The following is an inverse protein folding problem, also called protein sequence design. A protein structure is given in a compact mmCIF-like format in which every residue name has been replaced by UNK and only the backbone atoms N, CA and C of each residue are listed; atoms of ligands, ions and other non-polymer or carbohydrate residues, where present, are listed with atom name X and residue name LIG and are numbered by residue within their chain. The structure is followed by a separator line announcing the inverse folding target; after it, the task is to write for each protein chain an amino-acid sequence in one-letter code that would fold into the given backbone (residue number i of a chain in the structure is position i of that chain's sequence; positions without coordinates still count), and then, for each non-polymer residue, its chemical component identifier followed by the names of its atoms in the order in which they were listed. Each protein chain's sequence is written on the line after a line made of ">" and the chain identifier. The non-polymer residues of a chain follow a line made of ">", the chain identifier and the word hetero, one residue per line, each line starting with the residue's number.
data_IF_555249682044
#
_entry.id   IF_555249682044
#
_cell.length_a   1.000
_cell.length_b   1.000
_cell.length_c   1.000
_cell.angle_alpha   90.00
_cell.angle_beta   90.00
_cell.angle_gamma   90.00
#
_symmetry.space_group_name_H-M   'P 1'
#
loop_
_entity.id
_entity.type
_entity.pdbx_description
1 polymer ?
#
# COMPACT_ATOMS: atom_id res chain seq x y z
N UNK A 1 -32.84 -9.95 72.59
CA UNK A 1 -33.22 -9.77 71.09
C UNK A 1 -32.48 -8.31 70.95
N UNK A 2 -31.04 -8.36 70.53
CA UNK A 2 -30.31 -7.74 70.10
C UNK A 2 -28.59 -7.98 69.88
N UNK A 3 -28.87 -8.67 69.18
CA UNK A 3 -27.02 -9.02 69.41
C UNK A 3 -27.21 -9.49 67.21
N UNK A 4 -28.33 -9.56 66.39
CA UNK A 4 -28.20 -10.24 65.19
C UNK A 4 -28.04 -9.19 64.32
N UNK A 5 -28.02 -7.54 64.54
CA UNK A 5 -27.97 -6.56 63.50
C UNK A 5 -26.60 -6.06 63.20
N UNK A 6 -25.76 -6.12 64.21
CA UNK A 6 -24.14 -5.51 63.78
C UNK A 6 -23.21 -6.34 62.87
N UNK A 7 -23.37 -7.59 62.84
CA UNK A 7 -22.48 -8.02 62.13
C UNK A 7 -23.10 -8.35 60.60
N UNK A 8 -23.88 -8.26 59.71
CA UNK A 8 -24.75 -8.16 58.81
C UNK A 8 -24.43 -6.50 58.40
N UNK A 9 -24.52 -5.51 58.97
CA UNK A 9 -23.72 -4.34 58.22
C UNK A 9 -22.20 -4.23 57.66
N UNK A 10 -21.65 -5.26 58.81
CA UNK A 10 -20.00 -5.01 58.61
C UNK A 10 -19.92 -5.85 57.11
N UNK A 11 -20.45 -6.88 57.12
CA UNK A 11 -20.40 -7.89 55.96
C UNK A 11 -20.90 -7.35 54.41
N UNK A 12 -21.45 -6.58 54.90
CA UNK A 12 -21.76 -5.58 53.72
C UNK A 12 -21.14 -4.53 53.10
N UNK A 13 -20.41 -4.05 53.91
CA UNK A 13 -19.42 -2.68 54.00
C UNK A 13 -18.16 -3.40 53.69
N UNK A 14 -18.12 -4.54 53.85
CA UNK A 14 -16.84 -4.95 53.60
C UNK A 14 -16.68 -5.63 52.10
N UNK A 15 -17.67 -5.92 51.43
CA UNK A 15 -17.88 -6.40 50.11
C UNK A 15 -18.34 -5.54 49.10
N UNK A 16 -18.54 -4.06 49.80
CA UNK A 16 -18.53 -2.99 48.95
C UNK A 16 -17.39 -2.17 48.61
N UNK A 17 -16.31 -2.32 49.37
CA UNK A 17 -14.72 -1.74 49.58
C UNK A 17 -14.01 -3.14 48.60
N UNK A 18 -14.68 -4.45 48.65
CA UNK A 18 -13.87 -5.27 47.71
C UNK A 18 -14.36 -5.35 45.95
N UNK A 19 -15.34 -4.26 45.73
CA UNK A 19 -15.88 -4.16 44.47
C UNK A 19 -14.83 -3.41 43.77
N UNK A 20 -14.71 -2.12 44.76
CA UNK A 20 -14.08 -0.62 44.28
C UNK A 20 -12.80 -0.99 43.71
N UNK A 21 -11.81 -2.27 43.37
CA UNK A 21 -10.96 -2.27 42.44
C UNK A 21 -11.43 -1.81 40.97
N UNK A 22 -11.76 -0.55 40.66
CA UNK A 22 -12.13 0.05 39.80
C UNK A 22 -10.90 -0.65 38.66
N UNK A 23 -11.20 -1.41 37.37
CA UNK A 23 -10.69 -1.26 36.59
C UNK A 23 -10.41 -0.15 35.92
N UNK A 24 -9.82 0.43 36.34
CA UNK A 24 -9.49 1.65 35.40
C UNK A 24 -8.85 0.91 34.18
N UNK A 25 -9.00 1.23 33.11
CA UNK A 25 -9.16 0.38 31.87
C UNK A 25 -7.35 1.02 31.89
N UNK A 26 -6.39 0.18 32.10
CA UNK A 26 -5.29 0.64 31.56
C UNK A 26 -5.18 1.44 30.35
N UNK A 27 -4.72 3.13 30.52
CA UNK A 27 -4.38 3.62 29.93
C UNK A 27 -3.22 3.44 28.93
N UNK A 28 -3.46 2.35 27.92
CA UNK A 28 -2.00 2.22 26.73
C UNK A 28 -1.30 3.07 27.09
N UNK A 29 -0.45 3.20 27.43
CA UNK A 29 0.88 4.35 27.38
C UNK A 29 1.27 4.01 26.00
N UNK A 30 0.63 5.81 25.14
CA UNK A 30 0.97 5.60 23.76
C UNK A 30 2.03 6.68 23.54
N UNK A 31 2.79 7.00 21.98
CA UNK A 31 3.74 7.44 22.42
C UNK A 31 2.86 8.99 22.34
N UNK A 32 3.94 9.65 22.36
CA UNK A 32 3.28 11.46 22.07
C UNK A 32 2.83 12.15 20.73
N UNK A 33 1.77 12.57 20.57
CA UNK A 33 0.99 12.20 19.22
C UNK A 33 2.12 13.76 18.84
N UNK A 34 1.87 13.61 17.70
CA UNK A 34 2.97 14.62 16.52
C UNK A 34 2.77 15.86 16.95
N UNK A 35 3.85 16.62 17.23
CA UNK A 35 3.91 18.10 17.07
C UNK A 35 3.89 18.36 18.73
N UNK A 36 3.40 17.16 19.85
CA UNK A 36 3.93 17.23 21.18
C UNK A 36 5.19 16.68 21.53
N UNK A 37 5.93 17.55 22.65
CA UNK A 37 7.05 17.72 22.84
C UNK A 37 7.06 17.38 24.59
N UNK A 38 8.08 16.86 25.26
CA UNK A 38 8.19 16.29 26.79
C UNK A 38 8.50 17.95 27.37
N UNK A 39 7.99 18.09 28.78
CA UNK A 39 7.79 19.16 29.17
C UNK A 39 8.86 18.82 30.56
N UNK A 40 8.85 17.76 31.12
CA UNK A 40 10.39 17.04 32.31
C UNK A 40 10.78 15.95 31.22
N UNK A 41 11.69 16.28 30.91
CA UNK A 41 13.08 14.59 30.79
C UNK A 41 13.52 14.12 31.51
N UNK A 42 13.17 12.87 31.81
CA UNK A 42 13.54 11.98 32.75
C UNK A 42 14.52 10.86 32.13
N UNK A 43 15.39 10.49 32.05
CA UNK A 43 16.49 9.80 31.62
C UNK A 43 16.49 8.39 31.36
N UNK A 44 15.62 7.70 32.23
CA UNK A 44 14.96 6.30 32.67
C UNK A 44 13.99 6.40 31.93
N UNK A 45 12.77 6.64 31.97
CA UNK A 45 11.82 6.58 30.97
C UNK A 45 12.04 6.23 29.52
N UNK A 46 11.33 5.41 29.02
CA UNK A 46 10.58 4.68 27.69
C UNK A 46 9.89 5.78 27.28
N UNK A 47 9.90 6.74 26.29
CA UNK A 47 9.58 7.66 25.05
C UNK A 47 8.23 6.82 24.51
N UNK A 48 8.77 5.86 23.81
CA UNK A 48 8.58 5.35 22.60
C UNK A 48 8.06 3.80 23.22
N UNK A 49 6.00 3.85 23.58
CA UNK A 49 5.69 2.75 24.61
C UNK A 49 5.08 1.95 22.79
N UNK A 50 4.87 2.30 22.05
CA UNK A 50 4.40 1.76 20.74
C UNK A 50 5.84 1.63 19.51
N UNK A 51 6.04 0.44 19.55
CA UNK A 51 7.37 0.24 18.22
C UNK A 51 6.57 -0.54 16.84
N UNK A 52 7.39 -0.49 15.63
CA UNK A 52 7.25 -1.12 14.86
C UNK A 52 8.17 -2.00 14.90
N UNK A 53 8.16 -3.55 14.40
CA UNK A 53 8.98 -4.76 14.13
C UNK A 53 8.88 -4.44 12.62
N UNK A 54 9.66 -4.11 11.62
CA UNK A 54 10.30 -5.06 10.40
C UNK A 54 9.68 -6.21 10.34
N UNK A 55 9.21 -6.90 9.53
CA UNK A 55 8.98 -8.08 9.17
C UNK A 55 9.45 -8.66 7.43
N UNK A 56 8.66 -7.59 6.58
CA UNK A 56 9.06 -8.36 5.32
C UNK A 56 10.15 -7.15 4.86
N UNK A 57 9.92 -6.22 5.09
CA UNK A 57 11.18 -4.77 4.34
C UNK A 57 12.05 -5.25 4.88
N UNK A 58 13.47 -4.79 3.52
CA UNK A 58 14.84 -5.14 3.52
C UNK A 58 15.65 -4.18 3.36
N UNK A 59 15.07 -3.24 3.13
CA UNK A 59 15.96 -1.87 2.82
C UNK A 59 15.85 -0.95 3.68
N UNK A 60 15.15 -0.82 5.15
CA UNK A 60 15.25 -0.35 6.20
C UNK A 60 15.23 -1.22 7.33
N UNK A 61 15.61 -0.21 8.95
CA UNK A 61 15.61 -0.92 9.85
C UNK A 61 15.31 0.15 11.18
N UNK A 62 14.95 -0.10 12.17
CA UNK A 62 14.24 0.61 13.43
C UNK A 62 14.78 0.57 14.28
N UNK A 63 15.86 0.61 15.26
CA UNK A 63 16.30 0.70 16.62
C UNK A 63 16.01 1.78 17.43
N UNK A 64 15.07 1.16 18.83
CA UNK A 64 14.81 2.28 19.70
C UNK A 64 15.33 1.77 21.02
N UNK A 65 15.75 3.75 21.24
CA UNK A 65 16.16 4.00 22.06
C UNK A 65 15.15 4.51 23.13
N UNK A 66 15.89 4.96 25.13
CA UNK A 66 14.64 5.58 25.76
C UNK A 66 13.88 6.66 25.15
N UNK A 67 15.02 7.71 24.53
CA UNK A 67 14.16 8.79 23.98
C UNK A 67 14.39 9.01 22.75
N UNK A 68 15.29 8.20 22.26
CA UNK A 68 15.52 8.70 20.19
C UNK A 68 15.33 6.69 19.83
N UNK A 69 15.27 7.22 18.40
CA UNK A 69 15.33 6.41 17.17
C UNK A 69 16.21 6.25 16.25
N UNK A 70 16.74 5.24 15.85
CA UNK A 70 17.61 5.46 15.09
C UNK A 70 17.29 4.36 13.75
N UNK A 71 16.67 4.78 12.60
CA UNK A 71 16.57 4.48 11.20
C UNK A 71 17.03 4.38 10.17
N UNK A 72 17.74 3.04 9.75
CA UNK A 72 18.66 2.99 8.64
C UNK A 72 17.65 3.17 7.38
N UNK A 73 18.40 3.30 6.05
CA UNK A 73 18.41 3.31 4.94
C UNK A 73 19.05 2.10 4.84
N UNK A 74 18.95 1.17 4.51
CA UNK A 74 20.03 0.48 4.47
C UNK A 74 20.86 0.16 2.66
N UNK A 75 19.90 0.84 1.74
CA UNK A 75 19.96 0.80 0.33
C UNK A 75 21.29 2.14 0.45
N UNK A 76 20.92 3.31 1.09
CA UNK A 76 21.64 4.63 0.78
C UNK A 76 22.84 4.57 1.83
N UNK A 77 22.74 3.50 3.18
CA UNK A 77 23.66 3.91 4.89
C UNK A 77 23.13 4.81 5.09
N UNK A 78 21.96 5.61 4.77
CA UNK A 78 21.69 6.38 5.79
C UNK A 78 21.32 6.56 6.96
N UNK A 79 21.54 6.75 8.05
CA UNK A 79 21.02 7.32 9.72
C UNK A 79 20.22 8.16 9.80
N UNK A 80 19.26 8.10 9.99
CA UNK A 80 18.81 9.16 11.01
C UNK A 80 18.41 8.84 12.54
N UNK A 81 18.68 9.77 13.26
CA UNK A 81 18.58 9.87 14.52
C UNK A 81 17.21 10.46 14.99
N UNK A 82 16.65 10.21 15.23
CA UNK A 82 15.21 11.18 15.58
C UNK A 82 14.98 11.17 17.06
N UNK A 83 15.17 12.09 17.85
CA UNK A 83 14.77 12.47 19.35
C UNK A 83 13.95 12.86 19.59
N UNK A 84 12.97 12.44 20.63
CA UNK A 84 11.78 12.91 21.47
C UNK A 84 11.35 14.29 21.28
N UNK A 85 11.27 15.33 20.97
CA UNK A 85 11.27 16.89 21.26
C UNK A 85 11.32 17.06 23.08
N UNK A 86 11.95 18.12 23.51
CA UNK A 86 11.61 17.94 24.77
C UNK A 86 12.51 17.12 25.84
N UNK A 87 13.74 16.30 24.99
CA UNK A 87 14.17 15.79 25.68
C UNK A 87 16.02 15.88 24.84
N UNK A 88 17.10 15.26 25.76
CA UNK A 88 18.37 15.62 25.64
C UNK A 88 18.75 15.29 24.24
N UNK A 89 19.29 15.84 23.41
CA UNK A 89 20.07 15.23 21.80
C UNK A 89 21.12 14.76 21.71
N UNK A 90 21.31 13.57 22.50
CA UNK A 90 22.84 12.70 22.39
C UNK A 90 22.90 11.41 21.50
N UNK A 91 22.38 12.13 20.70
CA UNK A 91 22.24 11.39 19.10
C UNK A 91 23.79 10.58 18.99
N UNK A 92 24.20 9.20 18.14
CA UNK A 92 24.96 9.04 18.09
C UNK A 92 26.35 9.91 16.88
N UNK A 93 27.73 10.45 16.69
CA UNK A 93 28.21 10.35 15.67
C UNK A 93 27.58 10.06 14.54
N UNK A 94 27.71 10.86 13.24
CA UNK A 94 27.34 10.32 12.14
C UNK A 94 26.10 10.13 11.42
N UNK A 95 24.71 10.37 12.34
CA UNK A 95 23.31 10.15 11.80
C UNK A 95 23.03 11.72 11.95
N UNK A 96 22.22 11.93 10.51
CA UNK A 96 20.94 12.73 10.67
C UNK A 96 20.27 13.15 11.54
N UNK A 97 20.29 14.31 12.67
CA UNK A 97 19.53 14.74 13.65
C UNK A 97 18.03 15.15 13.41
N UNK A 98 16.82 14.62 13.98
CA UNK A 98 15.90 15.21 13.37
C UNK A 98 14.63 15.23 14.57
N UNK A 99 14.00 16.20 15.05
CA UNK A 99 13.37 16.04 16.35
C UNK A 99 11.96 15.44 16.09
N UNK A 100 11.58 14.77 17.02
CA UNK A 100 9.97 13.90 16.65
C UNK A 100 8.88 15.12 17.15
N UNK A 101 8.89 16.13 16.20
CA UNK A 101 7.96 17.64 16.19
C UNK A 101 7.20 17.61 15.02
N UNK A 102 7.84 16.92 14.12
CA UNK A 102 8.07 17.01 12.58
C UNK A 102 6.58 18.13 12.32
N UNK A 103 6.27 18.78 11.96
CA UNK A 103 4.83 19.48 11.30
C UNK A 103 4.98 20.26 10.37
N UNK A 104 5.45 19.80 9.43
CA UNK A 104 5.94 20.61 7.76
C UNK A 104 7.00 19.70 6.85
N UNK A 105 6.67 18.97 6.19
CA UNK A 105 7.41 18.24 5.07
C UNK A 105 6.97 18.82 3.30
N UNK A 106 8.48 18.43 2.92
CA UNK A 106 8.08 18.40 1.36
C UNK A 106 8.31 16.92 1.17
N UNK A 107 7.36 16.65 -0.27
CA UNK A 107 7.37 15.44 -0.50
C UNK A 107 8.13 15.46 -2.02
N UNK A 108 9.36 14.69 -2.32
CA UNK A 108 9.42 14.86 -3.86
C UNK A 108 9.54 13.94 -4.74
N UNK A 109 8.95 12.90 -4.04
CA UNK A 109 8.16 11.60 -4.91
C UNK A 109 6.42 11.35 -4.56
N UNK A 110 6.00 10.86 -5.35
CA UNK A 110 4.46 10.93 -5.44
C UNK A 110 4.67 9.60 -4.34
N UNK A 111 5.40 8.35 -4.07
CA UNK A 111 4.72 7.25 -3.27
C UNK A 111 4.50 7.64 -1.71
N UNK A 112 5.62 8.66 -1.24
CA UNK A 112 5.57 9.59 -0.06
C UNK A 112 4.64 9.94 0.34
N UNK A 113 3.77 10.36 -0.41
CA UNK A 113 2.71 11.22 -0.05
C UNK A 113 1.56 10.17 0.43
N UNK A 114 1.21 8.87 -0.31
CA UNK A 114 0.20 8.32 -0.23
C UNK A 114 0.50 7.18 1.06
N UNK A 115 1.87 7.22 1.67
CA UNK A 115 2.04 6.93 2.98
C UNK A 115 1.74 7.39 4.18
N UNK A 116 2.27 9.22 3.81
CA UNK A 116 1.56 9.90 4.86
C UNK A 116 0.28 10.39 4.82
N UNK A 117 -0.82 9.71 3.56
CA UNK A 117 -2.28 9.93 3.38
C UNK A 117 -2.54 8.87 4.45
N UNK A 118 -2.25 7.71 3.82
CA UNK A 118 -2.80 6.36 4.89
C UNK A 118 -2.52 6.60 6.23
N UNK A 119 -1.24 7.19 6.78
CA UNK A 119 -1.20 7.57 8.79
C UNK A 119 -2.06 8.23 9.04
N UNK A 120 -2.71 9.42 7.88
CA UNK A 120 -3.69 10.79 8.57
C UNK A 120 -2.67 11.77 8.85
N UNK A 121 -1.54 11.50 8.05
CA UNK A 121 -0.84 12.82 8.22
C UNK A 121 -0.61 13.46 7.36
N UNK A 122 -1.50 13.57 6.23
CA UNK A 122 -1.90 14.68 5.02
C UNK A 122 -1.65 16.26 5.27
N UNK A 123 -2.15 16.28 6.56
CA UNK A 123 -1.78 18.29 6.78
C UNK A 123 -0.57 18.48 6.96
N UNK A 124 0.59 17.43 7.41
CA UNK A 124 2.04 17.90 7.40
C UNK A 124 2.43 18.34 6.53
N UNK A 125 2.17 17.64 4.91
CA UNK A 125 2.63 17.46 3.78
C UNK A 125 2.41 19.68 3.06
N UNK A 126 3.13 20.06 3.05
CA UNK A 126 3.32 21.72 2.73
C UNK A 126 3.82 21.51 1.86
N UNK A 127 4.92 20.95 1.03
CA UNK A 127 5.61 21.22 -0.45
C UNK A 127 5.30 19.67 -1.15
N UNK A 128 5.15 19.53 -2.71
CA UNK A 128 4.60 18.44 -3.28
C UNK A 128 6.09 19.02 -4.93
N UNK A 129 6.78 17.85 -5.19
CA UNK A 129 7.86 17.90 -6.03
C UNK A 129 7.23 18.59 -7.52
N UNK A 130 6.02 17.75 -7.28
CA UNK A 130 4.73 17.88 -8.69
C UNK A 130 3.68 18.13 -8.67
N UNK A 131 3.04 18.86 -9.82
CA UNK A 131 1.30 18.88 -9.40
C UNK A 131 1.13 17.70 -10.51
N UNK A 132 1.69 17.54 -11.84
CA UNK A 132 1.56 16.58 -12.64
C UNK A 132 1.08 15.48 -12.22
N UNK A 133 2.16 15.00 -11.73
CA UNK A 133 1.97 13.35 -10.85
C UNK A 133 0.91 13.04 -9.88
N UNK A 134 0.32 13.71 -9.72
CA UNK A 134 -0.80 13.69 -8.09
C UNK A 134 -1.95 13.07 -8.78
N UNK A 135 -2.78 12.02 -8.20
CA UNK A 135 -3.66 11.61 -8.57
C UNK A 135 -4.69 11.40 -7.14
N UNK A 136 -4.21 11.43 -6.07
CA UNK A 136 -5.52 11.80 -4.70
C UNK A 136 -5.80 12.40 -4.67
N UNK A 137 -6.87 12.73 -4.74
CA UNK A 137 -8.34 13.10 -4.66
C UNK A 137 -7.84 14.75 -3.75
N UNK A 138 -7.76 14.26 -2.39
CA UNK A 138 -7.94 15.04 -1.39
C UNK A 138 -5.88 15.78 -1.34
N UNK A 139 -4.83 15.57 -2.00
CA UNK A 139 -3.83 16.37 -2.31
C UNK A 139 -4.12 17.41 -3.17
N UNK A 140 -4.85 16.83 -4.23
CA UNK A 140 -5.24 17.83 -5.72
C UNK A 140 -6.55 19.16 -4.84
N UNK A 141 -6.82 18.62 -3.76
CA UNK A 141 -8.14 19.70 -3.04
C UNK A 141 -7.27 20.72 -2.27
N UNK A 142 -5.97 20.25 -2.02
CA UNK A 142 -4.93 20.94 -0.95
C UNK A 142 -4.17 21.99 -1.22
N UNK A 143 -3.76 21.27 -2.78
CA UNK A 143 -3.39 21.83 -3.71
C UNK A 143 -3.89 23.31 -4.30
N UNK A 144 -5.35 22.85 -4.89
CA UNK A 144 -6.11 24.15 -5.38
C UNK A 144 -6.34 25.26 -4.14
N UNK A 145 -6.74 24.87 -3.43
CA UNK A 145 -6.94 25.32 -2.32
C UNK A 145 -6.05 26.25 -1.44
N UNK A 146 -4.87 26.08 -1.75
CA UNK A 146 -3.34 26.57 -1.89
C UNK A 146 -2.66 25.88 -0.22
N UNK A 147 -3.06 25.04 0.10
CA UNK A 147 -2.32 24.96 1.68
C UNK A 147 -1.41 24.02 1.24
N UNK A 148 -0.94 23.50 0.16
CA UNK A 148 0.04 23.12 -0.33
C UNK A 148 1.26 23.49 -1.44
N UNK A 149 2.38 24.00 -1.39
CA UNK A 149 2.90 24.72 -2.60
C UNK A 149 3.63 23.45 -3.44
N UNK A 150 3.51 23.67 -4.90
CA UNK A 150 4.08 23.34 -5.82
C UNK A 150 5.45 23.78 -5.86
N UNK A 151 7.07 22.49 -5.98
CA UNK A 151 8.02 22.95 -6.46
C UNK A 151 7.62 23.75 -8.00
N UNK A 152 8.78 24.51 -8.69
CA UNK A 152 8.69 25.17 -9.43
C UNK A 152 9.76 24.90 -10.73
N UNK A 153 10.00 25.20 -11.49
CA UNK A 153 11.44 25.56 -12.29
C UNK A 153 12.46 26.33 -11.92
N UNK A 154 12.16 27.12 -11.08
CA UNK A 154 13.03 28.21 -10.51
C UNK A 154 13.62 27.42 -9.14
N UNK A 155 15.35 26.90 -8.96
CA UNK A 155 15.63 26.27 -8.26
C UNK A 155 15.89 27.52 -7.03
N UNK A 156 16.31 29.06 -7.12
CA UNK A 156 16.62 29.62 -5.89
C UNK A 156 14.82 29.42 -5.52
N UNK A 157 13.73 29.38 -5.75
CA UNK A 157 12.75 29.49 -5.39
C UNK A 157 12.38 28.20 -4.21
N UNK A 158 12.41 27.39 -5.47
CA UNK A 158 12.50 25.76 -4.24
C UNK A 158 13.12 25.82 -3.61
N UNK A 159 14.84 26.19 -3.33
CA UNK A 159 15.77 26.29 -2.10
C UNK A 159 14.95 27.13 -0.97
N UNK A 160 14.04 28.35 -1.28
CA UNK A 160 13.74 29.31 -0.04
C UNK A 160 12.74 28.14 0.45
N UNK A 161 11.91 27.52 -0.06
CA UNK A 161 10.49 26.63 -0.13
C UNK A 161 10.98 25.54 0.89
N UNK A 162 11.81 24.52 0.07
CA UNK A 162 12.07 23.80 1.00
C UNK A 162 13.21 24.41 2.47
N UNK A 163 13.46 24.98 2.69
CA UNK A 163 13.89 25.57 3.49
C UNK A 163 13.37 25.94 4.63
N UNK A 164 12.12 26.07 4.37
CA UNK A 164 10.65 26.62 5.35
C UNK A 164 9.91 25.28 6.03
N UNK A 165 10.48 23.94 5.29
CA UNK A 165 9.89 22.68 5.92
C UNK A 165 10.83 21.99 7.31
N UNK A 166 10.29 21.25 8.15
CA UNK A 166 11.24 20.71 8.95
C UNK A 166 11.94 19.18 8.15
N UNK A 167 11.46 18.87 7.47
CA UNK A 167 12.39 17.34 6.61
C UNK A 167 11.68 17.44 5.28
N UNK A 168 12.36 16.88 3.97
CA UNK A 168 12.13 16.48 2.94
C UNK A 168 11.99 14.70 2.86
N UNK A 169 11.50 14.44 2.30
CA UNK A 169 10.92 12.92 2.06
C UNK A 169 11.21 12.48 0.71
N UNK A 170 12.26 12.01 -0.02
CA UNK A 170 12.19 11.88 -1.36
C UNK A 170 13.18 10.82 -2.01
N UNK A 171 13.30 10.30 -3.03
CA UNK A 171 14.25 9.34 -3.81
C UNK A 171 15.28 9.10 -3.96
N UNK A 172 15.74 10.56 -3.64
CA UNK A 172 17.12 11.52 -3.94
C UNK A 172 18.15 10.88 -3.23
N UNK A 173 19.80 10.88 -3.36
CA UNK A 173 20.92 9.93 -2.61
C UNK A 173 21.15 11.37 -2.19
N UNK A 174 20.62 12.63 -2.10
CA UNK A 174 21.44 13.70 -1.65
C UNK A 174 21.70 13.50 0.24
N UNK A 175 22.84 13.41 0.20
CA UNK A 175 23.74 12.82 1.52
C UNK A 175 23.85 14.67 1.78
N UNK A 176 23.90 15.32 1.08
CA UNK A 176 24.12 16.95 1.63
C UNK A 176 23.48 17.48 2.05
N UNK A 177 21.98 17.46 1.70
CA UNK A 177 20.99 17.76 2.16
C UNK A 177 20.71 17.57 3.86
N UNK A 178 20.46 18.18 5.15
CA UNK A 178 20.40 18.11 6.49
C UNK A 178 18.89 17.36 6.73
N UNK A 179 18.25 18.21 5.97
CA UNK A 179 16.81 17.77 5.95
C UNK A 179 16.23 16.80 4.88
N UNK A 180 17.14 16.39 4.09
CA UNK A 180 16.35 15.27 3.24
C UNK A 180 16.62 13.62 4.07
N UNK A 181 15.79 13.38 3.77
CA UNK A 181 15.35 11.57 4.31
C UNK A 181 15.35 10.59 3.04
N UNK A 182 16.08 10.00 2.73
CA UNK A 182 16.70 9.00 0.97
C UNK A 182 15.05 8.39 1.88
N UNK A 183 14.44 8.10 0.69
CA UNK A 183 13.25 6.65 0.42
C UNK A 183 14.05 5.67 -0.91
N UNK A 184 13.82 4.37 -0.14
CA UNK A 184 14.29 3.33 -1.02
C UNK A 184 12.94 2.54 -1.17
N UNK A 185 11.31 2.64 -1.03
CA UNK A 185 10.29 1.99 -1.18
C UNK A 185 10.78 1.22 -2.50
N UNK A 186 10.53 1.93 -3.64
CA UNK A 186 10.51 1.23 -5.04
C UNK A 186 12.04 0.48 -5.26
N UNK A 187 12.76 0.22 -4.53
CA UNK A 187 13.79 -0.52 -4.61
C UNK A 187 13.72 -1.91 -3.66
N UNK A 188 12.33 -2.05 -2.49
CA UNK A 188 12.66 -3.45 -2.22
C UNK A 188 11.72 -4.35 -2.95
N UNK A 189 12.28 -5.63 -2.68
CA UNK A 189 11.60 -6.49 -3.97
C UNK A 189 10.39 -7.26 -3.94
N UNK A 190 9.48 -7.04 -2.75
CA UNK A 190 8.65 -7.83 -2.83
C UNK A 190 7.20 -6.63 -2.78
N UNK A 191 6.26 -7.26 -2.63
CA UNK A 191 5.03 -6.15 -2.66
C UNK A 191 4.55 -5.47 -0.78
N UNK A 192 4.53 -6.55 -0.41
CA UNK A 192 4.51 -6.45 0.88
C UNK A 192 5.59 -5.47 1.43
N UNK A 193 6.66 -5.89 1.68
CA UNK A 193 8.16 -5.53 1.57
C UNK A 193 7.96 -3.85 1.37
N UNK A 194 7.42 -3.30 0.30
CA UNK A 194 7.41 -2.14 -0.20
C UNK A 194 5.75 -1.40 0.83
N UNK A 195 4.57 -2.08 0.86
CA UNK A 195 3.43 -1.35 1.68
C UNK A 195 4.24 -1.39 3.41
N UNK A 196 5.21 -2.68 3.80
CA UNK A 196 6.02 -1.97 4.89
C UNK A 196 6.68 -0.45 5.26
N UNK A 197 6.96 0.03 4.32
CA UNK A 197 7.72 1.21 4.01
C UNK A 197 6.94 2.84 5.04
N UNK A 198 5.49 2.12 5.59
CA UNK A 198 4.74 3.01 6.52
C UNK A 198 5.15 3.13 7.27
N UNK A 199 6.04 1.73 8.24
CA UNK A 199 6.32 1.82 9.18
C UNK A 199 7.31 3.33 9.77
N UNK A 200 8.24 3.05 8.30
CA UNK A 200 9.27 3.73 7.93
C UNK A 200 9.06 5.25 8.25
N UNK A 201 8.19 5.37 7.51
CA UNK A 201 7.26 6.79 7.62
C UNK A 201 7.30 7.20 9.00
N UNK A 202 6.02 6.40 9.50
CA UNK A 202 5.54 6.28 10.98
C UNK A 202 6.60 7.21 12.53
N UNK A 203 7.57 6.19 12.28
CA UNK A 203 8.51 6.50 13.40
C UNK A 203 9.04 7.84 13.33
N UNK A 204 8.71 8.87 12.18
CA UNK A 204 9.23 10.26 12.48
C UNK A 204 8.31 11.20 13.50
N UNK A 205 7.05 10.57 13.16
CA UNK A 205 5.62 11.35 13.70
C UNK A 205 5.36 10.69 14.56
N UNK A 206 5.91 9.45 15.49
CA UNK A 206 5.07 8.64 16.25
C UNK A 206 3.89 8.46 16.41
N UNK A 207 3.35 8.08 14.90
CA UNK A 207 2.47 7.12 14.32
C UNK A 207 2.56 5.66 14.13
N UNK A 208 3.48 5.08 15.03
CA UNK A 208 3.96 3.81 14.97
C UNK A 208 2.74 3.03 14.74
N UNK A 209 1.53 3.16 16.28
CA UNK A 209 0.95 2.35 16.30
C UNK A 209 -0.48 2.25 15.09
N UNK A 210 -0.29 3.50 14.03
CA UNK A 210 -1.34 3.29 13.35
C UNK A 210 -1.09 2.85 12.27
N UNK A 211 0.73 2.89 11.67
CA UNK A 211 0.93 2.00 11.04
C UNK A 211 1.08 0.48 11.16
N UNK A 212 1.35 0.11 12.04
CA UNK A 212 0.87 -1.35 12.91
C UNK A 212 -0.12 -1.87 11.93
N UNK A 213 -1.67 -0.78 12.78
CA UNK A 213 -2.85 -1.26 12.34
C UNK A 213 -2.73 -1.52 10.46
N UNK A 214 -2.42 -0.17 9.80
CA UNK A 214 -2.96 -0.08 8.65
C UNK A 214 -1.79 -1.10 7.74
N UNK A 215 -0.58 -1.68 7.96
CA UNK A 215 0.11 -2.66 7.27
C UNK A 215 -0.36 -3.76 7.54
N UNK A 216 -1.15 -3.90 8.94
CA UNK A 216 -1.68 -5.42 9.59
C UNK A 216 -3.10 -5.79 8.89
N UNK A 217 -3.44 -4.40 8.47
CA UNK A 217 -4.70 -5.10 7.85
C UNK A 217 -4.83 -5.13 6.81
N UNK A 218 -3.99 -4.48 5.44
CA UNK A 218 -2.97 -4.81 4.59
C UNK A 218 -2.75 -5.98 4.21
N UNK A 219 -1.60 -6.52 5.26
CA UNK A 219 -0.84 -7.94 4.72
C UNK A 219 -1.91 -9.49 5.05
N UNK A 220 -3.08 -9.21 6.24
CA UNK A 220 -4.06 -9.95 6.21
C UNK A 220 -4.62 -10.17 4.91
N UNK A 221 -5.39 -8.95 4.53
CA UNK A 221 -6.19 -8.82 3.35
C UNK A 221 -5.16 -9.29 2.00
N UNK A 222 -3.74 -9.28 2.02
CA UNK A 222 -3.50 -9.49 1.02
C UNK A 222 -2.91 -11.29 1.02
N UNK A 223 -2.77 -11.63 2.00
CA UNK A 223 -2.60 -12.95 2.47
C UNK A 223 -4.20 -13.90 2.10
N UNK A 224 -5.23 -12.99 2.32
CA UNK A 224 -6.87 -13.91 2.10
C UNK A 224 -6.95 -14.23 0.81
N UNK A 225 -5.98 -12.67 -0.22
CA UNK A 225 -6.03 -12.81 -1.58
C UNK A 225 -4.97 -14.32 -2.23
N UNK A 226 -3.92 -14.13 -1.39
CA UNK A 226 -3.31 -15.41 -1.96
C UNK A 226 -4.22 -16.81 -1.87
N UNK A 227 -4.74 -16.93 -0.56
CA UNK A 227 -5.13 -18.31 -0.16
C UNK A 227 -6.86 -18.21 -1.28
N UNK A 228 -7.35 -17.60 -1.54
CA UNK A 228 -8.27 -17.32 -2.80
C UNK A 228 -7.71 -18.23 -3.58
N UNK A 229 -6.58 -17.54 -4.96
CA UNK A 229 -6.32 -17.97 -5.66
C UNK A 229 -5.66 -19.49 -5.16
N UNK A 230 -5.20 -20.14 -4.12
CA UNK A 230 -4.64 -21.04 -4.06
C UNK A 230 -6.43 -21.88 -4.35
N UNK A 231 -6.82 -21.80 -3.72
CA UNK A 231 -8.21 -22.78 -3.37
C UNK A 231 -8.75 -22.53 -5.33
N UNK A 232 -8.18 -21.56 -5.90
CA UNK A 232 -9.04 -21.84 -7.33
C UNK A 232 -8.28 -21.65 -8.31
N UNK A 233 -7.06 -22.29 -8.30
CA UNK A 233 -6.12 -23.04 -8.79
C UNK A 233 -6.64 -23.32 -10.61
N UNK A 234 -5.93 -22.22 -11.74
CA UNK A 234 -6.40 -22.40 -12.80
C UNK A 234 -5.62 -23.99 -13.59
N UNK A 235 -6.57 -24.54 -14.15
CA UNK A 235 -5.44 -26.22 -14.42
C UNK A 235 -4.24 -25.80 -15.52
N UNK A 236 -4.36 -24.36 -16.33
CA UNK A 236 -3.65 -24.12 -17.48
C UNK A 236 -2.91 -22.32 -16.24
N UNK A 237 -1.84 -22.05 -15.87
CA UNK A 237 -1.58 -20.69 -15.74
C UNK A 237 -1.50 -20.20 -16.55
N UNK A 238 -1.69 -18.52 -16.65
CA UNK A 238 -1.59 -18.17 -17.78
C UNK A 238 0.20 -17.43 -18.32
N UNK A 239 1.14 -17.52 -18.84
CA UNK A 239 2.03 -16.76 -18.89
C UNK A 239 1.71 -14.59 -19.05
N UNK A 240 2.33 -14.15 -18.28
CA UNK A 240 2.60 -12.74 -18.22
C UNK A 240 3.74 -12.39 -18.02
N UNK A 241 3.82 -11.19 -19.42
CA UNK A 241 4.91 -10.70 -19.43
C UNK A 241 4.95 -9.62 -19.19
N UNK A 242 5.77 -8.53 -18.61
CA UNK A 242 5.79 -7.09 -18.39
C UNK A 242 6.84 -6.63 -19.35
N UNK A 243 6.23 -5.46 -20.33
CA UNK A 243 6.93 -4.86 -21.56
C UNK A 243 7.13 -3.50 -21.43
N UNK A 244 8.12 -2.86 -22.05
CA UNK A 244 7.99 -1.53 -22.14
C UNK A 244 9.26 -1.23 -23.31
N UNK A 245 8.21 -0.12 -24.74
CA UNK A 245 9.03 0.40 -25.72
C UNK A 245 9.37 1.71 -25.23
N UNK A 246 11.13 1.95 -25.78
CA UNK A 246 11.52 3.12 -25.15
C UNK A 246 11.83 3.70 -27.03
N UNK A 247 11.35 4.70 -27.00
CA UNK A 247 11.71 5.78 -28.36
C UNK A 247 12.84 5.91 -28.47
N UNK A 248 13.48 6.21 -29.57
CA UNK A 248 14.72 6.74 -29.87
C UNK A 248 15.26 8.31 -29.15
N UNK A 249 16.15 8.34 -28.57
CA UNK A 249 16.21 9.58 -27.33
C UNK A 249 18.05 9.40 -27.33
N UNK A 250 18.31 10.76 -27.41
CA UNK A 250 19.33 11.12 -26.64
C UNK A 250 20.06 9.97 -25.71
N UNK A 251 19.26 9.60 -24.90
CA UNK A 251 19.64 8.86 -23.24
C UNK A 251 19.67 7.45 -23.84
N UNK A 252 19.23 7.21 -25.29
CA UNK A 252 19.29 5.42 -25.55
C UNK A 252 20.09 5.43 -26.79
N UNK A 253 20.97 6.60 -26.92
CA UNK A 253 21.80 6.29 -28.64
C UNK A 253 21.35 6.38 -29.55
N UNK A 254 19.92 7.52 -29.32
CA UNK A 254 19.12 6.85 -30.75
C UNK A 254 18.68 6.01 -31.64
N UNK A 255 18.32 5.06 -30.50
CA UNK A 255 18.31 3.54 -30.14
C UNK A 255 17.02 2.73 -30.14
N UNK A 256 15.69 2.78 -30.51
CA UNK A 256 14.53 2.29 -29.94
C UNK A 256 15.01 1.23 -29.43
N UNK A 257 14.59 0.49 -28.46
CA UNK A 257 14.70 -0.30 -26.86
C UNK A 257 13.46 -1.00 -26.74
N UNK A 258 13.54 -2.48 -26.80
CA UNK A 258 12.21 -3.23 -26.32
C UNK A 258 12.26 -4.05 -24.73
N UNK A 259 11.91 -3.38 -23.80
CA UNK A 259 12.48 -3.56 -22.80
C UNK A 259 11.25 -5.27 -22.39
N UNK A 260 12.03 -6.15 -21.48
CA UNK A 260 11.34 -7.30 -20.49
C UNK A 260 11.69 -6.94 -19.18
N UNK A 261 10.51 -6.80 -17.97
CA UNK A 261 11.19 -6.29 -16.81
C UNK A 261 11.47 -7.66 -16.35
N UNK A 262 12.15 -7.25 -14.76
CA UNK A 262 12.89 -7.97 -14.28
C UNK A 262 12.52 -8.32 -12.70
N UNK A 263 11.96 -6.70 -12.66
CA UNK A 263 11.14 -6.20 -11.14
C UNK A 263 11.09 -7.86 -10.21
N UNK A 264 11.51 -7.72 -8.85
CA UNK A 264 11.28 -9.05 -7.82
C UNK A 264 9.28 -8.84 -7.49
N UNK A 265 9.04 -7.36 -7.51
CA UNK A 265 8.08 -7.19 -6.79
C UNK A 265 6.88 -7.64 -8.42
N UNK A 266 7.18 -7.53 -9.42
CA UNK A 266 6.43 -8.03 -10.71
C UNK A 266 6.13 -9.37 -10.98
N UNK A 267 7.20 -9.81 -10.44
CA UNK A 267 7.05 -11.60 -10.08
C UNK A 267 6.51 -12.16 -9.42
N UNK A 268 6.49 -11.76 -7.65
CA UNK A 268 5.67 -12.31 -7.04
C UNK A 268 4.34 -11.62 -7.19
N UNK A 269 4.14 -10.40 -7.63
CA UNK A 269 2.63 -10.09 -7.24
C UNK A 269 1.90 -10.77 -8.87
N UNK A 270 2.85 -11.68 -10.13
CA UNK A 270 1.99 -12.10 -10.85
C UNK A 270 1.88 -13.88 -10.92
N UNK A 271 3.22 -14.27 -9.50
CA UNK A 271 2.91 -15.64 -8.71
C UNK A 271 1.96 -15.58 -8.18
N UNK A 272 1.68 -14.61 -7.13
CA UNK A 272 1.10 -14.55 -6.21
C UNK A 272 -0.53 -14.26 -6.41
N UNK A 273 -0.67 -13.67 -7.66
CA UNK A 273 -1.88 -13.97 -8.30
C UNK A 273 -2.20 -14.88 -8.78
N UNK A 274 -1.43 -16.21 -9.36
CA UNK A 274 -1.69 -17.37 -9.78
C UNK A 274 -1.14 -17.31 -11.33
N UNK A 275 -0.88 -16.60 -11.99
CA UNK A 275 0.00 -16.39 -13.28
C UNK A 275 1.42 -17.13 -13.06
N UNK A 276 1.94 -17.21 -14.54
CA UNK A 276 3.51 -17.28 -14.67
C UNK A 276 4.21 -15.86 -14.96
N UNK A 277 5.34 -15.97 -14.66
CA UNK A 277 5.80 -14.63 -14.91
C UNK A 277 6.62 -14.90 -15.96
N UNK A 278 6.99 -14.18 -16.95
CA UNK A 278 7.81 -14.63 -18.10
C UNK A 278 9.20 -14.21 -17.46
N UNK A 279 9.81 -14.75 -17.42
CA UNK A 279 11.46 -14.46 -17.51
C UNK A 279 12.00 -15.07 -18.66
N UNK A 280 13.09 -13.62 -18.96
CA UNK A 280 14.22 -13.65 -20.12
C UNK A 280 15.27 -13.31 -19.44
N UNK A 281 16.44 -14.26 -20.24
CA UNK A 281 17.92 -14.02 -19.85
C UNK A 281 18.63 -12.41 -20.70
N UNK A 282 17.53 -12.33 -21.61
CA UNK A 282 17.55 -10.62 -22.38
C UNK A 282 16.63 -9.49 -21.85
N UNK A 283 16.56 -8.60 -21.51
CA UNK A 283 15.45 -7.89 -20.77
C UNK A 283 16.02 -6.66 -21.68
N UNK A 284 16.62 -6.29 -23.10
CA UNK A 284 16.48 -5.49 -23.61
C UNK A 284 16.73 -5.75 -24.62
N UNK A 285 16.17 -5.43 -26.49
CA UNK A 285 16.26 -5.96 -27.63
C UNK A 285 16.29 -4.22 -28.29
N UNK A 286 16.92 -4.62 -29.14
CA UNK A 286 17.42 -3.30 -30.51
C UNK A 286 16.69 -3.80 -31.30
N UNK A 287 16.23 -5.17 -31.92
CA UNK A 287 15.59 -5.88 -33.21
C UNK A 287 14.39 -5.83 -32.88
N UNK A 288 13.09 -5.34 -33.42
CA UNK A 288 12.00 -5.84 -32.68
C UNK A 288 11.25 -6.93 -33.09
N UNK A 289 11.94 -8.01 -34.02
CA UNK A 289 11.75 -8.94 -34.37
C UNK A 289 12.11 -10.29 -33.52
N UNK A 290 13.07 -10.45 -33.10
CA UNK A 290 13.49 -11.00 -32.12
C UNK A 290 13.24 -10.54 -30.70
N UNK A 291 13.08 -9.20 -30.34
CA UNK A 291 11.84 -9.55 -29.52
C UNK A 291 10.57 -10.08 -28.74
N UNK A 292 9.96 -9.70 -30.48
CA UNK A 292 8.35 -10.44 -30.52
C UNK A 292 8.08 -11.48 -30.68
N UNK A 293 8.93 -12.49 -31.36
CA UNK A 293 9.45 -14.13 -30.88
C UNK A 293 9.78 -14.49 -29.66
N UNK A 294 10.52 -13.85 -29.17
CA UNK A 294 10.99 -14.23 -27.14
C UNK A 294 8.99 -14.26 -26.97
N UNK A 295 8.30 -13.47 -27.41
CA UNK A 295 7.27 -12.56 -26.28
C UNK A 295 5.84 -13.76 -27.21
N UNK A 296 6.27 -14.77 -28.48
CA UNK A 296 5.27 -15.07 -28.94
C UNK A 296 3.91 -15.90 -28.25
N UNK A 297 4.85 -16.67 -27.12
CA UNK A 297 3.76 -17.35 -26.25
C UNK A 297 3.28 -17.27 -25.14
N UNK A 298 3.45 -15.46 -25.04
CA UNK A 298 2.59 -15.34 -23.88
C UNK A 298 1.41 -14.48 -23.78
N UNK A 299 0.91 -15.23 -22.45
CA UNK A 299 -0.74 -15.21 -22.76
C UNK A 299 -1.43 -13.84 -22.69
N UNK A 300 -0.59 -13.32 -21.62
CA UNK A 300 -1.06 -12.16 -21.22
C UNK A 300 -0.06 -10.63 -21.42
N UNK A 301 0.19 -9.97 -21.92
CA UNK A 301 1.03 -8.69 -21.77
C UNK A 301 0.65 -7.45 -21.18
N UNK A 302 1.29 -7.08 -20.08
CA UNK A 302 1.34 -5.71 -18.91
C UNK A 302 2.20 -4.70 -19.99
N UNK A 303 1.67 -3.81 -20.95
CA UNK A 303 2.46 -3.06 -21.25
C UNK A 303 2.88 -1.40 -20.46
N UNK A 304 4.06 -1.23 -19.91
CA UNK A 304 4.49 -0.32 -19.07
C UNK A 304 5.14 1.13 -20.06
N UNK A 305 4.89 0.94 -21.24
CA UNK A 305 5.17 2.20 -21.97
C UNK A 305 4.80 3.64 -21.57
N UNK A 306 5.86 4.60 -21.09
CA UNK A 306 5.32 5.44 -20.68
C UNK A 306 4.21 6.97 -21.14
N UNK A 307 4.39 6.82 -22.51
CA UNK A 307 3.45 7.56 -23.54
C UNK A 307 2.57 6.46 -24.55
N UNK A 308 1.93 6.22 -24.34
CA UNK A 308 0.87 4.82 -25.36
C UNK A 308 -0.24 4.53 -24.62
N UNK A 309 -1.31 5.50 -24.15
CA UNK A 309 -2.54 4.88 -23.64
C UNK A 309 -3.58 4.67 -24.37
N UNK A 310 -3.48 4.57 -26.10
CA UNK A 310 -4.22 3.33 -26.64
C UNK A 310 -3.88 2.36 -27.44
N UNK A 311 -4.25 1.84 -27.87
CA UNK A 311 -4.54 0.41 -28.35
C UNK A 311 -3.58 0.40 -29.63
N UNK A 312 -3.73 1.44 -30.28
CA UNK A 312 -2.70 2.58 -31.50
C UNK A 312 -1.48 2.38 -31.11
N UNK A 313 -1.40 3.00 -29.98
CA UNK A 313 -0.16 3.15 -29.41
C UNK A 313 0.62 1.70 -29.52
N UNK A 314 -0.19 1.39 -28.66
CA UNK A 314 0.48 0.00 -28.71
C UNK A 314 0.89 -1.05 -29.98
N UNK A 315 0.17 -0.86 -30.98
CA UNK A 315 0.02 -1.27 -32.49
C UNK A 315 1.44 -0.85 -32.94
N UNK A 316 1.40 0.48 -32.97
CA UNK A 316 2.15 1.47 -33.13
C UNK A 316 3.79 1.34 -32.62
N UNK A 317 4.02 0.79 -31.39
CA UNK A 317 5.22 0.61 -30.92
C UNK A 317 5.72 -0.50 -30.85
N UNK A 318 4.71 -1.48 -30.99
CA UNK A 318 5.38 -2.80 -31.50
C UNK A 318 5.25 -3.31 -32.65
N UNK A 319 4.77 -2.56 -33.86
CA UNK A 319 4.54 -2.78 -35.35
C UNK A 319 3.81 -4.13 -35.53
N UNK A 320 2.70 -4.13 -34.47
CA UNK A 320 1.87 -5.22 -34.33
C UNK A 320 0.47 -4.71 -35.36
N UNK A 321 0.05 -6.06 -35.88
CA UNK A 321 -1.76 -6.11 -36.43
C UNK A 321 -2.73 -6.45 -35.75
N UNK A 322 -3.75 -6.14 -35.56
CA UNK A 322 -5.22 -7.23 -34.96
C UNK A 322 -5.28 -8.71 -35.51
N UNK A 323 -4.40 -8.73 -36.74
CA UNK A 323 -4.54 -9.65 -37.98
C UNK A 323 -4.01 -11.15 -37.10
N UNK A 324 -2.63 -10.26 -36.34
CA UNK A 324 -1.23 -11.05 -36.29
C UNK A 324 -1.59 -12.20 -35.10
N UNK A 325 -2.74 -12.97 -35.14
CA UNK A 325 -3.10 -14.32 -34.39
C UNK A 325 -2.50 -15.15 -33.75
N UNK A 326 -1.17 -15.13 -34.46
CA UNK A 326 -0.15 -16.10 -33.84
C UNK A 326 0.46 -15.62 -32.15
N UNK A 327 0.39 -14.19 -31.70
CA UNK A 327 0.66 -13.82 -30.47
C UNK A 327 -0.32 -14.12 -29.73
N UNK A 328 -0.43 -14.95 -28.82
CA UNK A 328 -1.66 -15.52 -28.08
C UNK A 328 -1.94 -14.34 -27.37
N UNK A 329 -1.49 -12.98 -26.47
CA UNK A 329 -1.94 -11.89 -25.69
C UNK A 329 -2.85 -11.08 -27.09
N UNK A 330 -2.78 -11.22 -28.09
CA UNK A 330 -3.22 -10.00 -29.08
C UNK A 330 -4.54 -11.25 -29.55
N UNK A 331 -4.65 -12.35 -29.60
CA UNK A 331 -5.94 -13.73 -29.52
C UNK A 331 -6.83 -13.91 -28.16
N UNK A 332 -5.83 -13.75 -27.48
CA UNK A 332 -6.62 -13.45 -25.83
C UNK A 332 -7.67 -12.11 -25.81
N UNK A 333 -7.52 -10.92 -26.93
CA UNK A 333 -7.20 -9.79 -26.09
C UNK A 333 -6.93 -9.37 -24.88
N UNK A 334 -5.74 -9.69 -24.43
CA UNK A 334 -5.31 -9.65 -23.04
C UNK A 334 -3.62 -8.67 -22.81
N UNK A 335 -3.99 -7.45 -23.52
CA UNK A 335 -3.24 -6.24 -23.48
C UNK A 335 -3.81 -5.34 -22.58
N UNK A 336 -2.86 -5.31 -21.58
CA UNK A 336 -2.82 -4.55 -20.00
C UNK A 336 -2.12 -3.21 -19.81
N UNK A 337 -2.49 -1.96 -19.25
CA UNK A 337 -1.31 -1.27 -18.81
C UNK A 337 -1.96 -0.83 -17.77
N UNK A 338 -0.96 0.10 -16.58
CA UNK A 338 -0.86 0.63 -15.34
C UNK A 338 -1.50 1.67 -15.23
N UNK A 339 -2.37 2.08 -16.38
CA UNK A 339 -2.78 3.83 -16.40
C UNK A 339 -4.45 3.54 -15.71
N UNK A 340 -4.82 2.59 -15.82
CA UNK A 340 -6.53 2.52 -15.49
C UNK A 340 -7.02 3.74 -14.50
N UNK A 341 -6.22 4.29 -13.35
CA UNK A 341 -6.24 5.29 -12.86
C UNK A 341 -5.57 6.45 -13.38
N UNK A 342 -5.75 7.54 -12.78
CA UNK A 342 -4.54 8.59 -13.19
C UNK A 342 -5.27 9.95 -12.36
N UNK A 343 -4.58 11.18 -12.77
CA UNK A 343 -4.61 12.49 -12.29
C UNK A 343 -5.32 13.39 -13.12
N UNK A 344 -5.56 14.83 -13.16
CA UNK A 344 -5.98 15.64 -14.76
C UNK A 344 -4.73 15.51 -15.57
N UNK A 345 -3.31 15.28 -14.91
CA UNK A 345 -2.16 15.76 -16.06
C UNK A 345 -1.69 14.31 -16.38
N UNK A 346 -2.31 13.45 -16.53
CA UNK A 346 -2.00 12.00 -16.53
C UNK A 346 -1.14 11.85 -15.22
N UNK A 347 -0.89 11.51 -14.64
CA UNK A 347 -0.54 11.29 -13.13
C UNK A 347 -0.76 9.77 -12.49
N UNK A 348 0.26 8.92 -13.21
CA UNK A 348 -0.57 7.45 -13.05
C UNK A 348 -0.49 7.20 -11.34
N UNK A 349 -1.80 6.49 -10.97
CA UNK A 349 -2.35 6.55 -9.00
C UNK A 349 -1.25 5.26 -9.19
N UNK A 350 -1.17 4.17 -10.10
CA UNK A 350 0.04 3.32 -9.72
C UNK A 350 0.91 3.78 -8.96
N UNK A 351 2.23 5.11 -9.67
CA UNK A 351 3.32 5.36 -8.91
C UNK A 351 3.35 5.91 -7.27
N UNK A 352 1.92 5.95 -7.40
CA UNK A 352 1.70 7.31 -6.29
C UNK A 352 0.95 5.86 -4.95
N UNK A 353 -0.43 5.49 -5.45
CA UNK A 353 -1.38 4.48 -4.16
C UNK A 353 -1.11 3.29 -4.64
N UNK A 354 -0.91 2.85 -5.44
CA UNK A 354 -0.33 1.16 -5.65
C UNK A 354 0.41 0.80 -4.81
N UNK A 355 1.69 1.60 -4.46
CA UNK A 355 2.88 1.05 -3.86
C UNK A 355 2.63 0.47 -2.46
N UNK A 356 1.40 1.25 -1.33
CA UNK A 356 0.81 1.21 -0.31
C UNK A 356 -0.26 -0.11 -0.25
N UNK A 357 -1.01 -0.13 -1.05
CA UNK A 357 -1.81 -0.46 -1.07
C UNK A 357 -1.58 -2.40 -1.94
N UNK A 358 -1.27 -2.65 -1.10
CA UNK A 358 -0.74 -4.07 -1.89
C UNK A 358 -1.69 -5.08 -1.88
N UNK A 359 -2.60 -4.92 -1.02
CA UNK A 359 -3.70 -5.95 -1.53
C UNK A 359 -4.56 -5.49 -2.81
N UNK A 360 -4.97 -4.42 -2.43
CA UNK A 360 -5.74 -3.89 -4.07
C UNK A 360 -5.11 -4.33 -5.00
N UNK A 361 -3.78 -3.77 -5.36
CA UNK A 361 -3.05 -4.15 -6.09
C UNK A 361 -2.75 -5.95 -6.64
N UNK A 362 -2.83 -7.01 -5.44
CA UNK A 362 -2.66 -8.36 -5.58
C UNK A 362 -4.19 -8.50 -6.36
N UNK A 363 -5.41 -8.01 -5.45
CA UNK A 363 -6.80 -7.99 -6.14
C UNK A 363 -6.43 -7.94 -7.56
N UNK A 364 -6.54 -6.57 -8.04
CA UNK A 364 -6.31 -5.93 -9.34
C UNK A 364 -5.76 -7.11 -10.42
N UNK A 365 -4.52 -7.84 -9.64
CA UNK A 365 -3.37 -8.79 -10.46
C UNK A 365 -4.20 -9.75 -10.86
N UNK A 366 -5.06 -10.82 -9.92
CA UNK A 366 -5.57 -11.64 -9.79
C UNK A 366 -6.96 -11.85 -10.83
N UNK A 367 -7.50 -10.17 -11.10
CA UNK A 367 -8.42 -10.45 -12.01
C UNK A 367 -8.14 -9.97 -13.39
N UNK A 368 -6.88 -9.93 -13.56
CA UNK A 368 -6.16 -10.05 -14.29
C UNK A 368 -5.62 -11.49 -15.11
N UNK A 369 -5.11 -12.48 -14.06
CA UNK A 369 -4.73 -13.75 -14.23
C UNK A 369 -6.09 -14.16 -14.40
N UNK A 370 -6.96 -14.15 -13.97
CA UNK A 370 -8.25 -15.07 -13.83
C UNK A 370 -9.68 -14.03 -13.77
N UNK A 371 -9.81 -13.35 -15.05
CA UNK A 371 -11.25 -12.18 -14.69
C UNK A 371 -12.42 -12.91 -13.71
N UNK A 372 -12.48 -14.36 -13.48
CA UNK A 372 -13.55 -14.19 -12.60
C UNK A 372 -13.42 -14.63 -11.09
N UNK A 373 -12.15 -14.00 -10.75
CA UNK A 373 -11.50 -13.58 -9.44
C UNK A 373 -11.33 -12.14 -9.18
N UNK A 374 -11.49 -11.63 -8.06
CA UNK A 374 -11.99 -12.15 -6.83
C UNK A 374 -13.46 -12.54 -7.06
N UNK A 375 -14.19 -11.28 -8.24
CA UNK A 375 -15.53 -11.95 -8.10
C UNK A 375 -16.06 -11.34 -9.76
N UNK A 376 -17.35 -12.01 -10.31
CA UNK A 376 -17.20 -12.12 -11.86
C UNK A 376 -17.68 -10.25 -12.03
N UNK A 377 -17.71 -9.27 -11.72
CA UNK A 377 -17.69 -7.97 -11.66
C UNK A 377 -17.03 -7.13 -11.38
N UNK A 378 -15.78 -7.70 -10.67
CA UNK A 378 -15.00 -6.89 -10.14
C UNK A 378 -14.70 -5.97 -11.15
N UNK A 379 -14.33 -4.79 -10.34
CA UNK A 379 -13.28 -3.38 -11.53
C UNK A 379 -12.25 -3.20 -11.09
N UNK A 380 -11.05 -3.69 -12.22
CA UNK A 380 -9.47 -3.13 -11.68
C UNK A 380 -9.78 -1.74 -11.70
N UNK A 381 -8.66 -1.43 -10.68
CA UNK A 381 -8.20 0.39 -10.45
C UNK A 381 -7.06 0.60 -11.46
N UNK A 382 -6.32 0.30 -11.16
CA UNK A 382 -4.91 -0.22 -11.78
C UNK A 382 -4.85 -0.61 -13.46
N UNK A 383 -5.00 -1.96 -13.78
CA UNK A 383 -4.36 -2.56 -14.66
C UNK A 383 -5.48 -2.67 -15.65
N UNK A 384 -5.75 -1.27 -16.91
CA UNK A 384 -6.92 -1.32 -17.59
C UNK A 384 -6.34 -2.25 -18.86
N UNK A 385 -7.12 -3.05 -19.64
CA UNK A 385 -7.50 -3.89 -20.49
C UNK A 385 -7.60 -2.53 -21.74
N UNK A 386 -6.71 -2.69 -22.52
CA UNK A 386 -6.07 -1.63 -23.31
C UNK A 386 -6.84 -1.92 -24.81
N UNK A 387 -6.82 -3.60 -24.83
CA UNK A 387 -7.81 -4.42 -26.21
C UNK A 387 -8.74 -4.35 -26.25
N UNK A 388 -9.48 -4.23 -24.98
CA UNK A 388 -11.23 -4.33 -24.52
C UNK A 388 -11.81 -2.85 -24.66
N UNK A 389 -10.59 -1.62 -25.09
CA UNK A 389 -11.03 -0.27 -24.72
C UNK A 389 -11.34 0.50 -23.61
N UNK A 390 -11.06 -0.31 -22.42
CA UNK A 390 -11.72 -0.26 -21.11
C UNK A 390 -10.81 1.33 -21.15
N UNK A 391 -11.29 2.36 -20.36
CA UNK A 391 -11.51 3.81 -20.23
C UNK A 391 -10.27 4.21 -19.02
N UNK A 392 -10.02 4.97 -19.24
CA UNK A 392 -8.86 5.64 -17.98
C UNK A 392 -10.07 6.06 -16.89
N UNK A 393 -10.13 5.76 -15.99
CA UNK A 393 -10.42 6.98 -14.49
C UNK A 393 -9.78 7.89 -14.74
N UNK A 394 -10.29 9.25 -14.44
CA UNK A 394 -9.95 10.65 -13.86
C UNK A 394 -9.88 10.73 -12.76
N UNK A 395 -9.05 10.97 -11.77
CA UNK A 395 -9.30 11.48 -9.99
C UNK A 395 -8.84 13.26 -10.24
N UNK A 396 -10.02 13.81 -9.20
CA UNK A 396 -9.84 14.93 -9.56
C UNK A 396 -10.42 15.72 -7.77
N UNK A 397 -9.52 16.53 -7.47
CA UNK A 397 -10.10 17.15 -6.27
C UNK A 397 -11.74 17.12 -5.71
N UNK A 398 -12.70 17.35 -6.82
CA UNK A 398 -13.85 16.90 -6.48
C UNK A 398 -14.28 15.98 -5.55
N UNK A 399 -13.15 14.76 -6.26
CA UNK A 399 -13.34 13.39 -5.29
C UNK A 399 -13.26 13.27 -4.08
N UNK A 400 -12.59 14.26 -3.35
CA UNK A 400 -12.32 14.15 -1.71
C UNK A 400 -13.59 14.80 -1.58
N UNK A 401 -13.93 13.66 -0.26
CA UNK A 401 -14.81 13.60 0.06
C UNK A 401 -14.79 14.38 1.39
N UNK A 402 -13.93 13.86 2.22
CA UNK A 402 -12.71 14.74 3.48
C UNK A 402 -11.67 15.08 3.74
N UNK A 403 -11.28 16.25 3.54
CA UNK A 403 -9.87 16.44 3.91
C UNK A 403 -9.29 15.98 4.90
N UNK A 404 -9.67 15.77 6.17
CA UNK A 404 -9.45 15.16 7.84
C UNK A 404 -9.26 13.58 7.50
N UNK A 405 -10.05 13.35 6.36
CA UNK A 405 -10.04 11.80 6.55
C UNK A 405 -8.59 10.97 6.14
N UNK A 406 -8.08 9.93 6.38
CA UNK A 406 -6.98 9.51 5.92
C UNK A 406 -7.50 8.53 4.25
N UNK A 407 -6.73 8.43 3.70
CA UNK A 407 -6.77 7.27 2.64
C UNK A 407 -6.84 5.85 3.56
N UNK A 408 -7.75 5.36 2.67
CA UNK A 408 -7.48 3.57 2.77
C UNK A 408 -7.45 2.45 1.95
N UNK A 409 -7.19 1.34 1.98
CA UNK A 409 -7.18 0.20 1.05
C UNK A 409 -8.04 0.39 0.56
N UNK A 410 -7.84 0.62 -1.03
CA UNK A 410 -8.79 0.26 -2.27
C UNK A 410 -9.44 -1.14 -2.45
N UNK A 411 -8.75 -2.34 -1.94
CA UNK A 411 -9.23 -3.41 -2.09
C UNK A 411 -10.77 -4.00 -1.51
N UNK A 412 -11.16 -4.83 -1.97
CA UNK A 412 -12.43 -5.63 -0.92
C UNK A 412 -11.96 -6.28 0.22
N UNK A 413 -12.70 -6.27 0.80
CA UNK A 413 -12.31 -7.47 2.54
C UNK A 413 -12.61 -8.98 1.58
N UNK A 414 -11.58 -9.28 1.73
CA UNK A 414 -11.74 -10.71 0.59
C UNK A 414 -12.17 -11.73 1.84
N UNK A 415 -12.15 -11.86 2.97
CA UNK A 415 -13.15 -12.57 4.11
C UNK A 415 -14.56 -12.51 3.88
N UNK A 416 -15.24 -11.64 3.48
CA UNK A 416 -16.50 -11.16 3.32
C UNK A 416 -16.97 -11.47 1.44
N UNK A 417 -15.73 -12.17 0.58
CA UNK A 417 -16.18 -12.40 -0.40
C UNK A 417 -16.93 -13.13 -0.31
N UNK A 418 -18.09 -13.70 -1.41
CA UNK A 418 -18.40 -14.64 -2.00
C UNK A 418 -18.19 -16.08 -2.09
N UNK A 419 -18.21 -17.43 -1.69
CA UNK A 419 -17.50 -18.31 -2.32
C UNK A 419 -17.70 -18.25 -3.57
N UNK A 420 -16.39 -18.61 -4.29
CA UNK A 420 -16.83 -18.64 -5.72
C UNK A 420 -17.12 -20.21 -6.11
N UNK A 421 -18.66 -19.66 -6.75
CA UNK A 421 -19.71 -21.37 -7.15
C UNK A 421 -18.76 -21.63 -8.38
N UNK A 422 -17.52 -22.87 -8.19
CA UNK A 422 -17.06 -23.76 -9.22
C UNK A 422 -18.47 -24.34 -9.99
N UNK A 423 -18.84 -23.68 -10.92
CA UNK A 423 -19.83 -24.77 -11.59
C UNK A 423 -19.02 -25.64 -12.62
N UNK A 424 -18.86 -26.65 -11.87
CA UNK A 424 -18.72 -28.31 -12.47
C UNK A 424 -19.79 -28.52 -13.05
N UNK A 425 -19.59 -28.90 -14.21
CA UNK A 425 -19.78 -29.19 -15.36
C UNK A 425 -20.05 -30.58 -15.29
N UNK A 426 -21.18 -31.07 -14.66
CA UNK A 426 -21.50 -32.52 -14.42
C UNK A 426 -22.40 -32.18 -12.92
N UNK A 427 -24.29 -32.41 -13.62
CA UNK A 427 -25.40 -32.48 -12.91
C UNK A 427 -25.40 -33.55 -11.93
N UNK A 428 -25.11 -33.50 -10.50
CA UNK A 428 -25.09 -34.03 -9.79
C UNK A 428 -26.84 -33.13 -8.45
N UNK A 429 -27.81 -33.72 -9.18
CA UNK A 429 -29.02 -32.76 -8.29
C UNK A 429 -28.85 -33.58 -7.26
N UNK A 430 -28.11 -33.04 -5.55
CA UNK A 430 -28.68 -33.65 -4.01
C UNK A 430 -29.75 -32.77 -4.21
N UNK A 431 -31.24 -33.61 -3.66
CA UNK A 431 -32.33 -33.14 -3.13
C UNK A 431 -31.54 -33.08 -2.11
N UNK A 432 -31.84 -31.90 -1.15
CA UNK A 432 -31.91 -32.03 0.35
C UNK A 432 -32.85 -32.96 0.93
N UNK A 433 -32.36 -34.31 1.56
CA UNK A 433 -33.23 -34.79 2.02
C UNK A 433 -33.81 -33.85 3.65
N UNK A 434 -35.00 -34.58 3.44
CA UNK A 434 -35.32 -34.05 4.98
C UNK A 434 -34.95 -34.41 6.38
N UNK A 435 -33.77 -34.20 6.48
CA UNK A 435 -33.53 -34.43 8.23
C UNK A 435 -33.60 -33.49 9.28
N UNK A 436 -33.96 -32.31 8.80
CA UNK A 436 -33.55 -31.22 9.47
C UNK A 436 -34.85 -30.48 10.46
N UNK A 437 -35.76 -31.08 9.77
CA UNK A 437 -36.78 -30.63 11.21
C UNK A 437 -37.43 -31.66 12.06
N UNK A 438 -36.47 -32.51 12.29
CA UNK A 438 -36.76 -33.57 13.57
C UNK A 438 -36.00 -33.10 15.22
N UNK A 439 -35.31 -32.20 14.93
CA UNK A 439 -34.55 -31.69 16.49
C UNK A 439 -35.18 -30.56 16.68
N UNK A 440 -35.95 -29.79 15.93
CA UNK A 440 -36.84 -28.51 16.79
C UNK A 440 -37.96 -28.62 17.41
N UNK A 441 -38.60 -29.90 17.38
CA UNK A 441 -39.66 -30.76 17.70
C UNK A 441 -40.06 -31.23 19.36
N UNK A 442 -38.59 -31.66 19.58
CA UNK A 442 -37.99 -32.38 21.10
C UNK A 442 -38.04 -31.45 22.28
N UNK A 443 -37.39 -30.10 21.71
CA UNK A 443 -37.12 -29.26 22.68
C UNK A 443 -38.36 -28.28 23.25
N UNK A 444 -39.49 -28.18 22.77
CA UNK A 444 -40.74 -27.12 22.91
C UNK A 444 -41.84 -28.54 23.98
N UNK A 445 -41.58 -29.08 24.13
CA UNK A 445 -42.18 -30.34 24.96
C UNK A 445 -42.32 -30.30 26.42
N UNK A 446 -40.94 -30.07 26.86
CA UNK A 446 -39.97 -30.40 28.09
C UNK A 446 -39.94 -29.40 28.99
N UNK A 447 -40.78 -28.25 28.71
CA UNK A 447 -40.85 -26.92 29.86
C UNK A 447 -42.25 -27.36 30.46
N UNK A 448 -42.84 -27.29 30.67
CA UNK A 448 -43.76 -27.02 32.30
C UNK A 448 -44.22 -27.90 33.10
N UNK A 449 -42.88 -28.67 33.99
CA UNK A 449 -42.75 -29.22 34.66
C UNK A 449 -42.18 -29.06 36.01
N UNK A 450 -41.66 -28.09 36.34
CA UNK A 450 -41.34 -27.33 37.64
C UNK A 450 -41.92 -26.62 38.15
N UNK A 451 -42.79 -26.18 38.73
CA UNK A 451 -43.51 -24.92 39.57
C UNK A 451 -43.48 -25.63 40.92
#
# INVERSE_FOLDING_TARGET
>A
MSVFNQSFVAAICAFFLLISSVLVPGVSAQNLPTGQCVTEFKAGNDYFTDKVTVETATLFSVEYFNHYKLVTNTKTKEVFGLYQCGTINDLPANVKPFPISVNSVAVTDTSSSAFLDMLGLRSVIKVLGSADLISSPCLQYAKDTGEITILSTNETLNEITLGKVDLIFGATDAATDQKSVSVSTANDPGVLNRVEWIKFYSVFFNAESKANEVYGKIKSNYECFKNLVVKNTLAEKPVVAWVAYEAPSEFNQNTAAYKIADAMFKKQLTEDAGGIYFNSTTLSYSILGDFLKVIENVDILIDETFIAPTLDDVYKNFELTPDQQKYKFLKNQAIYREDGLTGPNDGRDWFENAVVMGDALLEDMINVVNPKLPKPDYQRIWLRNVAKNEPIKISSSNNCSDINQPSFSKADDCSALPPVSVKGDGSISSTPTFFSYLIAFVFSILLPIFQ
#
